data_IF_545438608607
#
_entry.id   IF_545438608607
#
_cell.length_a   1.000
_cell.length_b   1.000
_cell.length_c   1.000
_cell.angle_alpha   90.00
_cell.angle_beta   90.00
_cell.angle_gamma   90.00
#
_symmetry.space_group_name_H-M   'P 1'
#
loop_
_entity.id
_entity.type
_entity.pdbx_description
1 polymer ?
#
# COMPACT_ATOMS: atom_id res chain seq x y z
N UNK A 1 4.57 -17.53 6.56
CA UNK A 1 3.26 -17.00 5.84
C UNK A 1 2.64 -16.07 5.38
N UNK A 2 1.04 -16.73 4.28
CA UNK A 2 1.10 -16.18 3.36
C UNK A 2 1.63 -14.75 2.89
N UNK A 3 2.14 -14.68 2.01
CA UNK A 3 2.86 -13.20 1.58
C UNK A 3 1.07 -12.41 0.42
N UNK A 4 0.89 -11.53 1.33
CA UNK A 4 -0.02 -10.50 0.38
C UNK A 4 0.59 -10.45 -1.29
N UNK A 5 0.29 -11.14 -1.96
CA UNK A 5 0.43 -10.86 -3.50
C UNK A 5 -0.74 -9.42 -4.38
N UNK A 6 0.19 -8.50 -3.74
CA UNK A 6 -0.53 -7.14 -4.66
C UNK A 6 0.25 -7.10 -6.21
N UNK A 7 -1.36 -7.25 -7.09
CA UNK A 7 -1.22 -7.07 -8.40
C UNK A 7 -1.33 -5.45 -8.75
N UNK A 8 -0.25 -4.87 -9.23
CA UNK A 8 -0.10 -3.55 -9.78
C UNK A 8 0.43 -3.39 -10.54
N UNK A 9 0.31 -2.45 -11.37
CA UNK A 9 1.06 -2.32 -13.16
C UNK A 9 2.34 -1.63 -12.68
N UNK A 10 3.40 -1.97 -13.03
CA UNK A 10 4.54 -1.03 -12.98
C UNK A 10 4.65 0.04 -12.98
N UNK A 11 3.90 1.15 -13.33
CA UNK A 11 3.93 2.36 -13.61
C UNK A 11 3.27 3.08 -12.12
N UNK A 12 2.00 2.08 -12.40
CA UNK A 12 1.42 2.67 -10.82
C UNK A 12 2.19 2.22 -9.53
N UNK A 13 2.94 1.39 -9.16
CA UNK A 13 4.25 0.82 -8.32
C UNK A 13 5.23 1.89 -8.21
N UNK A 14 5.52 2.22 -9.37
CA UNK A 14 6.55 3.48 -9.61
C UNK A 14 6.04 4.87 -8.32
N UNK A 15 4.53 4.88 -8.98
CA UNK A 15 4.33 6.15 -8.78
C UNK A 15 4.24 5.93 -6.93
N UNK A 16 3.48 4.63 -6.57
CA UNK A 16 3.82 4.80 -5.16
C UNK A 16 4.75 4.88 -4.29
N UNK A 17 5.80 3.88 -4.90
CA UNK A 17 7.25 4.35 -4.64
C UNK A 17 7.93 5.85 -4.41
N UNK A 18 7.62 6.50 -5.71
CA UNK A 18 7.74 7.66 -5.33
C UNK A 18 7.19 8.92 -4.59
N UNK A 19 5.98 8.61 -4.32
CA UNK A 19 4.55 8.91 -3.19
C UNK A 19 5.25 9.11 -2.27
N UNK A 20 5.68 7.77 -1.53
CA UNK A 20 6.30 7.64 -0.24
C UNK A 20 7.68 8.63 -0.08
N UNK A 21 8.22 9.20 -0.84
CA UNK A 21 9.47 9.42 -0.72
C UNK A 21 8.51 11.19 -0.57
N UNK A 22 8.07 11.81 -0.61
CA UNK A 22 7.43 13.23 -0.35
C UNK A 22 5.91 13.08 0.43
N UNK A 23 5.50 11.77 0.92
CA UNK A 23 4.70 11.73 1.23
C UNK A 23 5.08 12.21 2.91
N UNK A 24 5.07 13.19 3.63
CA UNK A 24 5.30 12.98 5.53
C UNK A 24 5.17 12.22 6.14
N UNK A 25 3.92 11.37 5.61
CA UNK A 25 3.24 9.92 6.80
C UNK A 25 4.19 9.06 6.29
N UNK A 26 5.07 8.95 5.10
CA UNK A 26 5.66 7.76 5.40
C UNK A 26 7.15 7.78 4.69
N UNK A 27 7.46 9.14 4.55
CA UNK A 27 8.72 9.28 4.21
C UNK A 27 9.78 8.59 5.03
N UNK A 28 9.78 8.36 6.29
CA UNK A 28 10.79 7.92 7.42
C UNK A 28 10.08 6.61 7.86
N UNK A 29 9.05 5.74 6.97
CA UNK A 29 8.69 4.43 7.48
C UNK A 29 8.92 3.04 7.06
N UNK A 30 9.80 2.23 7.34
CA UNK A 30 9.81 1.11 7.21
C UNK A 30 11.23 1.07 6.06
N UNK A 31 12.04 1.78 6.96
CA UNK A 31 13.52 1.92 6.53
C UNK A 31 14.06 0.74 7.14
N UNK A 32 13.83 0.38 7.96
CA UNK A 32 14.08 -0.82 9.14
C UNK A 32 13.32 -2.06 9.27
N UNK A 33 12.84 -2.29 8.50
CA UNK A 33 12.01 -3.70 8.42
C UNK A 33 11.39 -4.11 7.28
N UNK A 34 11.89 -5.56 7.15
CA UNK A 34 10.84 -6.12 5.95
C UNK A 34 9.88 -6.86 6.61
N UNK A 35 9.62 -7.57 5.76
CA UNK A 35 8.25 -8.47 5.77
C UNK A 35 8.43 -9.43 6.87
N UNK A 36 9.49 -10.05 7.25
CA UNK A 36 9.49 -10.99 8.06
C UNK A 36 10.21 -10.56 9.33
N UNK A 37 10.79 -8.78 9.03
CA UNK A 37 10.31 -8.37 11.11
C UNK A 37 9.24 -8.29 11.88
N UNK A 38 9.43 -9.31 12.60
CA UNK A 38 8.22 -9.27 13.46
C UNK A 38 8.29 -8.08 15.07
N UNK A 39 8.80 -7.30 15.07
CA UNK A 39 9.02 -6.38 16.12
C UNK A 39 7.78 -5.69 16.07
N UNK A 40 6.85 -5.86 17.53
CA UNK A 40 5.96 -4.97 17.97
C UNK A 40 5.59 -3.55 17.86
N UNK A 41 6.80 -2.88 18.03
CA UNK A 41 7.07 -1.40 18.09
C UNK A 41 7.58 -1.04 16.63
N UNK A 42 7.56 -1.56 15.52
CA UNK A 42 7.69 -1.59 14.11
C UNK A 42 6.47 -2.06 13.26
N UNK A 43 5.83 -0.97 13.07
CA UNK A 43 4.57 -1.75 12.38
C UNK A 43 4.06 -1.43 10.91
N UNK A 44 5.23 -0.83 10.22
CA UNK A 44 5.69 -0.22 8.64
C UNK A 44 6.96 -1.01 8.35
N UNK A 45 6.55 -1.56 7.40
CA UNK A 45 7.88 -2.67 6.65
C UNK A 45 7.71 -2.29 4.91
N UNK A 46 8.83 -2.04 4.18
CA UNK A 46 8.84 -2.34 2.90
C UNK A 46 8.73 -3.55 2.11
N UNK A 47 8.15 -3.79 1.25
CA UNK A 47 8.05 -4.86 0.51
C UNK A 47 9.62 -5.45 -0.63
N UNK A 48 9.52 -6.11 -1.31
CA UNK A 48 10.55 -6.49 -2.13
C UNK A 48 10.46 -5.49 -3.00
N UNK A 49 9.19 -5.79 -3.52
CA UNK A 49 8.80 -4.76 -4.65
C UNK A 49 9.25 -2.76 -4.22
N UNK A 50 9.40 -2.62 -3.12
CA UNK A 50 9.31 -1.17 -2.48
C UNK A 50 8.06 -0.94 -2.19
N UNK A 51 6.94 -1.46 -1.85
CA UNK A 51 5.92 -0.63 -1.35
C UNK A 51 6.05 -1.19 0.05
N UNK A 52 5.36 -0.27 0.75
CA UNK A 52 5.04 -0.16 2.16
C UNK A 52 3.81 -0.51 2.70
N UNK A 53 3.99 -1.30 3.60
CA UNK A 53 2.49 -1.52 4.18
C UNK A 53 2.72 -1.31 5.78
N UNK A 54 1.68 -1.41 6.19
CA UNK A 54 0.90 -1.04 7.73
C UNK A 54 0.66 -2.39 7.96
N UNK A 55 1.31 -2.81 9.66
CA UNK A 55 0.20 -4.00 9.95
C UNK A 55 -0.58 -3.41 11.16
N UNK A 56 -2.04 -3.66 11.01
CA UNK A 56 -2.91 -3.38 11.25
C UNK A 56 -3.19 -3.90 12.58
N UNK A 57 -4.12 -4.06 14.20
CA UNK A 57 -4.20 -4.35 15.22
C UNK A 57 -4.08 -5.62 15.23
N UNK A 58 -4.60 -6.47 14.23
CA UNK A 58 -4.84 -7.64 13.82
C UNK A 58 -3.46 -8.27 13.26
N UNK A 59 -2.33 -7.77 13.03
CA UNK A 59 -1.37 -7.75 12.53
C UNK A 59 -1.27 -8.33 11.21
N UNK A 60 -2.80 -8.09 9.95
CA UNK A 60 -2.92 -8.23 8.80
C UNK A 60 -2.14 -6.74 7.92
N UNK A 61 -1.65 -7.39 7.24
CA UNK A 61 -0.70 -6.12 6.12
C UNK A 61 -1.59 -5.31 5.41
N UNK A 62 -1.44 -3.94 5.09
CA UNK A 62 -2.71 -3.02 4.80
C UNK A 62 -1.59 -2.12 3.90
N UNK A 63 -1.57 -2.10 2.70
CA UNK A 63 -0.79 -1.62 1.30
C UNK A 63 -1.11 0.24 2.36
N UNK A 64 0.02 0.67 2.40
CA UNK A 64 -0.01 2.59 2.37
C UNK A 64 -0.31 2.94 1.00
N UNK A 65 -1.37 3.61 1.15
CA UNK A 65 -1.69 4.69 -0.16
C UNK A 65 -1.18 6.09 -0.06
N UNK A 66 0.34 6.62 -0.57
CA UNK A 66 0.68 7.74 -0.63
C UNK A 66 -0.61 9.00 -0.91
N UNK A 67 -0.45 10.10 -0.50
CA UNK A 67 -1.06 11.08 -0.61
C UNK A 67 -1.95 11.08 -2.01
N UNK A 68 -0.62 11.26 -3.15
CA UNK A 68 -1.00 11.62 -4.54
C UNK A 68 -1.53 10.87 -4.96
N UNK A 69 -1.45 9.57 -4.71
CA UNK A 69 -2.69 8.54 -5.25
C UNK A 69 -3.74 7.85 -4.85
N UNK A 70 -4.12 9.08 -3.82
CA UNK A 70 -5.39 8.57 -2.46
C UNK A 70 -6.45 9.12 -3.73
N UNK A 71 -6.54 10.07 -4.64
CA UNK A 71 -7.64 10.88 -4.72
C UNK A 71 -8.54 10.00 -6.46
N UNK A 72 -6.90 9.23 -6.98
CA UNK A 72 -7.27 8.58 -8.34
C UNK A 72 -7.49 7.15 -7.82
N UNK A 73 -7.23 6.08 -6.47
CA UNK A 73 -7.58 5.12 -6.06
C UNK A 73 -8.94 5.43 -5.72
N UNK A 74 -9.69 6.44 -5.21
CA UNK A 74 -10.68 6.94 -4.55
C UNK A 74 -12.08 6.78 -5.70
N UNK A 75 -11.30 7.34 -6.97
CA UNK A 75 -12.29 7.47 -8.03
C UNK A 75 -12.15 6.09 -9.09
N UNK A 76 -11.31 5.40 -8.80
CA UNK A 76 -11.45 3.98 -9.41
C UNK A 76 -12.38 3.47 -8.64
N UNK A 77 -12.21 3.00 -7.31
CA UNK A 77 -13.34 2.31 -6.12
C UNK A 77 -14.47 2.94 -6.74
N UNK A 78 -14.70 4.20 -6.92
CA UNK A 78 -16.44 4.75 -7.13
C UNK A 78 -16.54 4.37 -8.62
N UNK A 79 -15.72 4.01 -9.85
CA UNK A 79 -16.42 3.92 -11.05
C UNK A 79 -16.39 2.32 -10.93
N UNK A 80 -15.47 1.99 -10.61
CA UNK A 80 -15.43 0.44 -10.33
C UNK A 80 -16.97 -0.37 -9.62
N UNK A 81 -17.35 0.16 -8.59
CA UNK A 81 -18.37 -0.04 -7.99
C UNK A 81 -19.59 -0.32 -8.49
N UNK A 82 -19.68 1.41 -9.78
CA UNK A 82 -20.51 1.23 -10.45
C UNK A 82 -20.83 0.37 -11.68
N UNK A 83 -19.59 -0.04 -12.04
CA UNK A 83 -19.39 -0.84 -13.05
C UNK A 83 -20.30 -2.33 -12.78
N UNK A 84 -19.95 -2.59 -11.23
CA UNK A 84 -20.71 -4.14 -10.90
C UNK A 84 -22.14 -3.67 -10.65
N UNK A 85 -22.99 -2.48 -10.80
CA UNK A 85 -24.09 -2.37 -10.97
C UNK A 85 -24.91 -2.39 -12.51
N UNK A 86 -24.06 -3.19 -13.48
CA UNK A 86 -24.06 -3.28 -15.05
C UNK A 86 -24.06 -4.51 -15.41
N UNK A 87 -23.92 -4.91 -14.32
CA UNK A 87 -24.99 -7.00 -14.86
C UNK A 87 -26.30 -7.20 -14.30
N UNK A 88 -27.29 -6.55 -15.04
CA UNK A 88 -28.33 -7.07 -14.66
C UNK A 88 -28.84 -8.63 -13.93
#
# INVERSE_FOLDING_TARGET
PPTLQVSMSPELRANYIKGYAVDPAFADRGGNSDEHSWYAGNRFYKGKDGLLFFRDADFMPRLCVPKSEQTALLRHLHESSFETAHAG
#
